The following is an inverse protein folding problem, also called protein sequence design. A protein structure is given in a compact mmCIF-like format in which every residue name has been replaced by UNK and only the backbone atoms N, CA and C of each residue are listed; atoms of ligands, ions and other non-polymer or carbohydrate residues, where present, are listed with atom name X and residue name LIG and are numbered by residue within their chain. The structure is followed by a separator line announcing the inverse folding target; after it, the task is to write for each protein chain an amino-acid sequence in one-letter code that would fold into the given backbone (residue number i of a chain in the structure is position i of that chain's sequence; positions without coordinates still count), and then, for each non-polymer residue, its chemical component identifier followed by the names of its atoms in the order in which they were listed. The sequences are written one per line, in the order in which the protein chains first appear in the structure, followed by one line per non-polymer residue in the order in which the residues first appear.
data_IF_654986208574
#
_entry.id   IF_654986208574
#
_cell.length_a   1.000
_cell.length_b   1.000
_cell.length_c   1.000
_cell.angle_alpha   90.00
_cell.angle_beta   90.00
_cell.angle_gamma   90.00
#
_symmetry.space_group_name_H-M   'P 1'
#
loop_
_entity.id
_entity.type
_entity.pdbx_description
1 polymer ?
#
# COMPACT_ATOMS: atom_id res chain seq x y z
N UNK A 1 54.15 -16.69 -6.96
CA UNK A 1 54.28 -17.96 -7.58
C UNK A 1 53.52 -19.32 -7.80
N UNK A 2 53.53 -19.42 -9.46
CA UNK A 2 52.68 -20.68 -9.99
C UNK A 2 51.11 -20.53 -9.94
N UNK A 3 50.53 -20.51 -10.85
CA UNK A 3 49.44 -21.40 -11.37
C UNK A 3 48.59 -22.46 -10.91
N UNK A 4 47.19 -23.11 -11.39
CA UNK A 4 47.28 -23.44 -13.07
C UNK A 4 45.90 -23.46 -13.63
N UNK A 5 45.71 -23.20 -15.34
CA UNK A 5 44.18 -22.45 -15.65
C UNK A 5 43.73 -24.68 -15.66
N UNK A 6 42.33 -24.64 -15.89
CA UNK A 6 41.58 -25.78 -17.07
C UNK A 6 40.50 -24.84 -17.95
N UNK A 7 40.43 -25.10 -19.19
CA UNK A 7 39.34 -24.70 -19.57
C UNK A 7 38.78 -25.91 -19.88
N UNK A 8 37.78 -25.37 -21.05
CA UNK A 8 37.14 -25.91 -22.70
C UNK A 8 36.12 -26.84 -21.48
N UNK A 9 34.98 -27.26 -22.64
CA UNK A 9 34.18 -27.67 -23.93
C UNK A 9 32.96 -26.58 -23.81
N UNK A 10 32.97 -25.97 -24.76
CA UNK A 10 32.10 -25.72 -25.56
C UNK A 10 31.31 -26.96 -26.40
N UNK A 11 30.16 -27.37 -26.61
CA UNK A 11 29.63 -28.29 -27.48
C UNK A 11 28.59 -27.66 -28.28
N UNK A 12 28.04 -27.97 -29.49
CA UNK A 12 26.85 -27.31 -30.32
C UNK A 12 25.97 -27.90 -30.50
N UNK A 13 24.74 -26.95 -30.73
CA UNK A 13 23.95 -27.06 -31.21
C UNK A 13 23.53 -28.77 -31.93
N UNK A 14 22.45 -29.36 -31.32
CA UNK A 14 21.80 -30.23 -32.18
C UNK A 14 20.25 -30.08 -32.37
N UNK A 15 19.58 -29.45 -33.35
CA UNK A 15 18.22 -29.28 -34.12
C UNK A 15 17.79 -30.50 -34.07
N UNK A 16 16.65 -31.32 -33.16
CA UNK A 16 15.97 -32.35 -33.66
C UNK A 16 15.00 -31.71 -33.76
N UNK A 17 13.98 -31.48 -34.91
CA UNK A 17 12.91 -30.96 -35.29
C UNK A 17 11.64 -32.22 -35.41
N UNK A 18 10.96 -33.21 -34.87
CA UNK A 18 9.65 -33.64 -35.35
C UNK A 18 9.61 -34.82 -34.43
N UNK A 19 8.47 -33.97 -33.26
CA UNK A 19 7.47 -35.16 -32.91
C UNK A 19 5.83 -33.86 -32.33
N UNK A 20 5.40 -33.97 -33.10
CA UNK A 20 3.91 -33.49 -32.91
C UNK A 20 3.15 -33.93 -31.28
N UNK A 21 3.36 -33.23 -30.59
CA UNK A 21 2.32 -33.95 -29.50
C UNK A 21 1.65 -32.25 -29.09
N UNK A 22 0.78 -32.38 -29.68
CA UNK A 22 -1.01 -31.21 -29.31
C UNK A 22 -1.23 -31.66 -27.89
N UNK A 23 -0.64 -30.39 -26.58
CA UNK A 23 -1.46 -30.67 -25.79
C UNK A 23 -0.90 -28.67 -25.16
N UNK A 24 -2.69 -28.36 -24.70
CA UNK A 24 -3.13 -27.45 -24.40
C UNK A 24 -1.65 -26.72 -23.41
N UNK A 25 -1.17 -25.61 -23.76
CA UNK A 25 -0.66 -24.59 -22.79
C UNK A 25 -2.20 -23.83 -22.39
N UNK A 26 -2.05 -24.01 -21.10
CA UNK A 26 -2.69 -23.62 -20.02
C UNK A 26 -2.30 -22.57 -19.51
N UNK A 27 -2.73 -21.17 -20.23
CA UNK A 27 -2.11 -19.93 -20.46
C UNK A 27 -2.39 -19.31 -18.69
N UNK A 28 -1.30 -19.81 -17.51
CA UNK A 28 -1.68 -19.22 -16.35
C UNK A 28 -2.20 -17.61 -16.34
N UNK A 29 -3.02 -17.04 -16.45
CA UNK A 29 -3.06 -15.68 -16.35
C UNK A 29 -2.83 -15.19 -15.28
N UNK A 30 -2.12 -14.33 -15.04
CA UNK A 30 -1.91 -14.02 -13.65
C UNK A 30 -2.65 -12.79 -13.40
N UNK A 31 -3.81 -13.72 -12.62
CA UNK A 31 -4.94 -12.22 -11.75
C UNK A 31 -3.94 -12.10 -10.84
N UNK A 32 -4.25 -10.68 -10.78
CA UNK A 32 -4.37 -10.12 -9.48
C UNK A 32 -5.08 -9.65 -8.70
N UNK A 33 -5.69 -10.65 -7.77
CA UNK A 33 -6.94 -10.30 -6.73
C UNK A 33 -6.58 -9.99 -5.45
N UNK A 34 -7.19 -9.01 -5.22
CA UNK A 34 -6.55 -8.47 -3.58
C UNK A 34 -8.33 -8.73 -2.38
N UNK A 35 -7.09 -9.11 -1.72
CA UNK A 35 -8.32 -9.73 -0.85
C UNK A 35 -8.06 -8.69 0.55
N UNK A 36 -9.70 -8.35 1.03
CA UNK A 36 -9.68 -7.36 1.68
C UNK A 36 -10.61 -8.26 3.19
N UNK A 37 -10.37 -7.83 4.07
CA UNK A 37 -11.05 -8.41 5.40
C UNK A 37 -11.86 -7.11 5.62
N UNK A 38 -13.10 -7.55 5.85
CA UNK A 38 -14.20 -6.77 6.37
C UNK A 38 -14.42 -7.06 7.63
N UNK A 39 -15.29 -6.41 8.69
CA UNK A 39 -16.20 -5.99 9.82
C UNK A 39 -17.43 -6.42 9.28
N UNK A 40 -17.61 -6.68 8.34
CA UNK A 40 -19.52 -6.22 8.08
C UNK A 40 -19.56 -7.56 8.23
N UNK A 41 -20.94 -8.16 8.22
CA UNK A 41 -21.45 -9.22 8.09
C UNK A 41 -21.89 -9.86 6.85
N UNK A 42 -20.86 -11.10 6.22
CA UNK A 42 -21.45 -11.96 5.17
C UNK A 42 -22.91 -11.58 4.40
N UNK A 43 -22.53 -10.92 3.41
CA UNK A 43 -23.83 -10.77 2.34
C UNK A 43 -24.67 -11.92 2.30
N UNK A 44 -26.30 -11.46 2.29
CA UNK A 44 -27.24 -12.67 2.43
C UNK A 44 -27.04 -12.63 0.86
N UNK A 45 -28.15 -14.50 0.43
CA UNK A 45 -28.26 -14.38 -0.94
C UNK A 45 -27.20 -14.74 -1.83
N UNK A 46 -25.99 -14.80 -1.30
CA UNK A 46 -24.82 -15.61 -2.55
C UNK A 46 -25.34 -17.32 -2.92
N UNK A 47 -25.00 -17.52 -3.91
CA UNK A 47 -24.40 -18.98 -4.40
C UNK A 47 -23.25 -19.33 -4.11
N UNK A 48 -23.13 -21.07 -3.99
CA UNK A 48 -22.31 -21.54 -3.75
C UNK A 48 -20.77 -21.16 -4.69
N UNK A 49 -21.28 -20.92 -5.74
CA UNK A 49 -19.84 -20.72 -6.31
C UNK A 49 -19.21 -19.01 -6.40
N UNK A 50 -20.10 -17.99 -5.66
CA UNK A 50 -20.03 -16.70 -5.07
C UNK A 50 -18.99 -16.95 -3.75
N UNK A 51 -19.06 -17.67 -3.11
CA UNK A 51 -17.49 -17.75 -1.96
C UNK A 51 -17.40 -18.57 -2.16
N UNK A 52 -15.57 -18.45 -1.19
CA UNK A 52 -14.59 -19.15 -1.08
C UNK A 52 -14.52 -19.22 0.97
N UNK A 53 -14.60 -20.37 1.41
CA UNK A 53 -14.67 -20.54 2.68
C UNK A 53 -13.10 -20.64 3.11
N UNK A 54 -12.83 -19.90 3.94
CA UNK A 54 -11.25 -19.70 3.88
C UNK A 54 -10.64 -19.80 6.17
N UNK A 55 -9.75 -20.64 6.39
CA UNK A 55 -9.69 -20.57 7.51
C UNK A 55 -7.99 -20.13 7.76
N UNK A 56 -7.59 -18.96 8.73
CA UNK A 56 -6.47 -18.93 9.20
C UNK A 56 -5.99 -19.72 10.04
N UNK A 57 -4.28 -19.45 9.93
CA UNK A 57 -3.73 -20.45 11.30
C UNK A 57 -4.14 -20.37 12.42
N UNK A 58 -4.72 -19.01 12.75
CA UNK A 58 -4.72 -18.88 14.34
C UNK A 58 -6.22 -19.45 14.42
N UNK A 59 -7.04 -20.18 13.73
CA UNK A 59 -8.42 -20.87 13.84
C UNK A 59 -9.83 -19.53 13.17
N UNK A 60 -9.47 -18.26 13.21
CA UNK A 60 -10.49 -17.46 12.56
C UNK A 60 -10.93 -17.74 11.10
N UNK A 61 -12.24 -18.03 11.10
CA UNK A 61 -12.76 -18.84 10.40
C UNK A 61 -14.11 -17.34 9.21
N UNK A 62 -13.20 -17.36 7.87
CA UNK A 62 -14.05 -16.06 6.95
C UNK A 62 -14.33 -16.93 5.83
N UNK A 63 -15.89 -16.71 4.97
CA UNK A 63 -16.18 -16.80 4.06
C UNK A 63 -15.63 -15.33 3.27
N UNK A 64 -14.91 -15.36 1.92
CA UNK A 64 -14.78 -14.51 0.97
C UNK A 64 -15.18 -14.50 -0.37
N UNK A 65 -16.24 -13.78 -0.42
CA UNK A 65 -17.47 -13.40 -1.29
C UNK A 65 -16.27 -13.35 -2.92
N UNK A 66 -16.42 -13.92 -4.07
CA UNK A 66 -15.73 -13.60 -5.10
C UNK A 66 -16.30 -12.95 -5.76
N UNK A 67 -15.51 -12.06 -6.68
CA UNK A 67 -16.36 -10.90 -7.58
C UNK A 67 -16.66 -11.47 -8.81
N UNK A 68 -18.31 -11.41 -9.18
CA UNK A 68 -18.70 -11.74 -10.57
C UNK A 68 -17.91 -10.65 -11.13
N UNK A 69 -16.99 -11.16 -12.28
CA UNK A 69 -16.54 -10.52 -13.08
C UNK A 69 -16.62 -10.99 -14.60
N UNK A 70 -17.46 -10.13 -15.22
CA UNK A 70 -17.55 -10.50 -16.78
C UNK A 70 -16.21 -10.36 -17.73
N UNK A 71 -15.98 -10.76 -18.47
CA UNK A 71 -15.12 -10.99 -19.87
C UNK A 71 -14.78 -9.50 -20.47
N UNK A 72 -15.84 -8.65 -20.55
CA UNK A 72 -15.49 -7.26 -20.69
C UNK A 72 -15.15 -6.51 -19.52
N UNK A 73 -15.30 -6.69 -18.19
CA UNK A 73 -14.74 -6.02 -17.06
C UNK A 73 -13.59 -6.72 -17.04
N UNK A 74 -13.23 -7.91 -16.85
CA UNK A 74 -11.99 -8.00 -17.12
C UNK A 74 -10.99 -7.69 -18.06
N UNK A 75 -11.42 -7.26 -19.33
CA UNK A 75 -10.82 -5.91 -20.15
C UNK A 75 -10.28 -4.63 -19.92
N UNK A 76 -11.66 -4.27 -18.80
CA UNK A 76 -12.01 -2.88 -18.58
C UNK A 76 -10.70 -3.20 -17.24
N UNK A 77 -10.46 -4.03 -16.66
CA UNK A 77 -9.67 -3.94 -15.65
C UNK A 77 -7.96 -3.60 -16.48
N UNK A 78 -7.50 -4.79 -16.95
CA UNK A 78 -6.17 -4.38 -17.96
C UNK A 78 -6.07 -3.23 -18.66
N UNK A 79 -6.89 -2.33 -18.61
CA UNK A 79 -7.24 -1.08 -19.57
C UNK A 79 -6.76 -0.13 -18.14
N UNK A 80 -7.53 0.15 -16.98
CA UNK A 80 -7.33 0.84 -16.23
C UNK A 80 -6.11 0.55 -15.02
N UNK A 81 -5.51 -0.71 -15.18
CA UNK A 81 -4.06 -0.80 -14.53
C UNK A 81 -3.40 0.12 -15.47
N UNK A 82 -3.95 -0.10 -16.52
CA UNK A 82 -2.52 0.64 -16.87
C UNK A 82 -2.93 2.53 -17.40
N UNK A 83 -3.55 2.97 -15.92
CA UNK A 83 -3.66 4.67 -15.56
C UNK A 83 -3.35 4.44 -14.12
N UNK A 84 -2.49 2.95 -13.99
CA UNK A 84 -1.76 3.36 -12.42
C UNK A 84 -0.67 3.91 -12.71
N UNK A 85 -0.16 4.36 -11.72
CA UNK A 85 1.32 5.17 -12.09
C UNK A 85 1.71 6.72 -12.74
N UNK A 86 0.57 6.91 -13.64
CA UNK A 86 0.00 7.94 -13.99
C UNK A 86 1.17 9.24 -13.44
N UNK A 87 2.03 10.35 -14.29
CA UNK A 87 2.29 11.51 -13.66
C UNK A 87 1.20 12.15 -13.12
N UNK A 88 0.67 13.53 -12.21
CA UNK A 88 -0.29 14.37 -12.71
C UNK A 88 0.32 15.62 -13.69
N UNK A 89 -0.89 15.92 -14.20
CA UNK A 89 -0.73 16.97 -15.00
C UNK A 89 -0.17 18.50 -13.93
N UNK A 90 1.20 18.78 -14.93
CA UNK A 90 1.69 20.22 -14.10
C UNK A 90 1.06 21.36 -13.28
N UNK A 91 -0.47 20.89 -14.16
CA UNK A 91 -0.89 22.31 -13.41
C UNK A 91 -1.93 21.60 -11.73
N UNK A 92 -1.60 20.70 -12.33
CA UNK A 92 -2.72 19.67 -11.01
C UNK A 92 -1.47 19.90 -9.90
N UNK A 93 -0.20 19.73 -9.94
CA UNK A 93 0.92 19.51 -8.93
C UNK A 93 0.88 20.35 -8.94
N UNK A 94 0.81 21.86 -9.54
CA UNK A 94 0.84 23.22 -9.13
C UNK A 94 -0.16 23.29 -7.66
N UNK A 95 -1.66 22.74 -7.79
CA UNK A 95 -2.49 23.08 -7.20
C UNK A 95 -2.53 22.46 -5.76
N UNK A 96 -1.85 20.91 -5.72
CA UNK A 96 -1.75 19.91 -4.71
C UNK A 96 -0.55 20.96 -3.75
N UNK A 97 0.34 21.39 -4.21
CA UNK A 97 1.15 21.48 -3.91
C UNK A 97 1.28 23.15 -3.40
N UNK A 98 0.58 24.15 -3.72
CA UNK A 98 0.07 25.08 -3.18
C UNK A 98 -1.47 25.09 -2.07
N UNK A 99 -1.76 24.13 -1.95
CA UNK A 99 -2.69 24.09 -1.60
C UNK A 99 -1.79 23.38 -0.12
N UNK A 100 -1.02 22.61 -0.16
CA UNK A 100 -0.76 21.84 1.24
C UNK A 100 0.92 22.55 1.80
N UNK A 101 1.41 24.23 0.67
CA UNK A 101 2.53 24.97 1.00
C UNK A 101 2.39 25.26 2.25
N UNK A 102 3.67 24.89 3.39
CA UNK A 102 3.84 25.21 4.64
C UNK A 102 3.35 24.23 5.41
N UNK A 103 2.10 23.34 5.52
CA UNK A 103 1.33 22.76 6.07
C UNK A 103 1.93 21.55 6.68
N UNK A 104 1.79 21.03 8.36
CA UNK A 104 2.28 20.11 8.55
C UNK A 104 1.34 19.40 9.43
N UNK A 105 1.31 18.27 9.41
CA UNK A 105 0.09 17.45 9.69
C UNK A 105 0.65 15.79 10.90
N UNK A 106 0.05 16.43 12.38
CA UNK A 106 1.12 15.76 13.35
C UNK A 106 -0.29 14.83 13.45
N UNK A 107 0.14 13.31 13.88
CA UNK A 107 -0.60 11.93 14.33
C UNK A 107 0.41 11.17 15.64
N UNK A 108 -0.54 11.41 16.52
CA UNK A 108 0.02 10.28 17.94
C UNK A 108 -0.28 8.60 17.59
N UNK A 109 0.22 8.27 18.09
CA UNK A 109 0.23 6.47 17.94
C UNK A 109 1.28 5.71 18.77
N UNK A 110 0.76 5.48 20.32
CA UNK A 110 0.74 4.99 21.24
C UNK A 110 2.14 5.99 21.86
N UNK A 111 3.47 5.26 21.74
CA UNK A 111 4.68 6.23 21.84
C UNK A 111 5.46 6.98 20.94
N UNK A 112 4.80 6.71 19.39
CA UNK A 112 5.53 7.36 18.41
C UNK A 112 4.39 8.55 18.31
N UNK A 113 5.50 10.10 17.96
CA UNK A 113 4.16 10.81 16.78
C UNK A 113 4.82 11.07 15.84
N UNK A 114 3.87 11.27 14.87
CA UNK A 114 4.70 11.38 13.21
C UNK A 114 4.36 12.72 13.30
N UNK A 115 5.15 13.19 12.17
CA UNK A 115 4.61 14.31 11.75
C UNK A 115 5.05 14.70 9.97
N UNK A 116 4.41 14.77 9.35
CA UNK A 116 4.44 15.45 7.85
C UNK A 116 4.75 16.74 7.71
N UNK A 117 5.63 17.29 7.49
CA UNK A 117 5.48 18.51 7.21
C UNK A 117 5.44 18.82 5.12
N UNK A 118 4.57 19.06 4.75
CA UNK A 118 4.62 18.97 2.82
C UNK A 118 5.70 20.11 2.34
N UNK A 119 6.63 19.65 1.63
CA UNK A 119 7.54 19.81 1.14
C UNK A 119 8.89 20.34 2.39
N UNK A 120 8.92 19.43 3.29
CA UNK A 120 9.89 19.45 3.87
C UNK A 120 10.34 17.89 4.36
N UNK A 121 9.63 17.15 5.37
CA UNK A 121 9.95 15.85 5.23
C UNK A 121 8.63 15.07 6.32
N UNK A 122 8.70 14.00 6.52
CA UNK A 122 8.29 12.69 7.32
C UNK A 122 8.95 12.77 8.29
N UNK A 123 8.86 12.27 9.88
CA UNK A 123 9.44 12.69 10.85
C UNK A 123 8.54 11.60 11.96
N UNK A 124 9.41 11.38 12.55
CA UNK A 124 8.87 10.01 13.74
C UNK A 124 9.91 10.91 15.22
N UNK A 125 9.33 10.80 16.01
CA UNK A 125 9.81 11.14 17.88
C UNK A 125 8.87 10.71 18.48
N UNK A 126 9.58 10.59 19.95
CA UNK A 126 8.78 11.01 21.12
C UNK A 126 8.58 12.08 21.59
N UNK A 127 7.40 12.03 22.02
CA UNK A 127 7.14 13.48 22.78
C UNK A 127 7.39 13.39 24.13
N UNK A 128 8.57 13.48 25.47
CA UNK A 128 8.89 13.52 26.23
C UNK A 128 8.64 14.87 26.82
N UNK A 129 7.08 15.05 27.51
CA UNK A 129 6.78 16.28 28.48
C UNK A 129 7.03 17.46 27.97
N UNK A 130 7.18 17.78 26.98
CA UNK A 130 6.95 19.49 26.75
C UNK A 130 5.72 19.92 27.11
N UNK A 131 5.23 20.01 27.96
CA UNK A 131 4.29 20.50 29.27
C UNK A 131 3.74 20.06 30.69
N UNK A 132 4.50 21.45 31.23
CA UNK A 132 3.78 21.54 32.41
C UNK A 132 4.43 21.50 33.84
N UNK A 133 5.17 20.77 33.76
CA UNK A 133 5.70 20.53 35.44
C UNK A 133 7.29 20.19 35.98
N UNK A 134 7.43 21.08 37.11
CA UNK A 134 8.62 20.11 37.86
C UNK A 134 9.98 21.52 37.36
N UNK A 135 9.89 22.37 38.61
CA UNK A 135 11.16 23.44 39.31
C UNK A 135 11.76 22.16 39.48
N UNK A 136 13.01 21.97 38.85
CA UNK A 136 14.63 20.99 38.85
C UNK A 136 15.33 21.86 38.57
N UNK A 137 16.63 22.33 38.93
CA UNK A 137 17.75 23.14 38.49
C UNK A 137 18.70 21.28 38.52
N UNK A 138 18.34 20.67 37.97
CA UNK A 138 19.74 19.44 37.90
C UNK A 138 20.15 19.46 36.13
N UNK A 139 21.49 19.80 36.22
CA UNK A 139 21.48 18.94 34.51
C UNK A 139 21.21 17.92 34.29
N UNK A 140 19.81 17.68 33.65
CA UNK A 140 19.63 16.73 32.75
C UNK A 140 20.78 16.01 31.60
N UNK A 141 21.31 15.60 31.87
CA UNK A 141 21.84 15.05 30.52
C UNK A 141 20.64 14.50 29.57
N UNK A 142 20.92 15.37 28.60
CA UNK A 142 19.76 15.32 27.84
C UNK A 142 20.06 13.98 26.81
N UNK A 143 19.57 12.65 27.18
CA UNK A 143 19.51 11.27 26.27
C UNK A 143 18.29 12.42 25.00
N UNK A 144 19.04 12.35 24.56
CA UNK A 144 17.84 12.82 23.18
C UNK A 144 16.82 11.88 22.77
N UNK A 145 15.71 12.48 22.93
CA UNK A 145 14.30 11.68 22.72
C UNK A 145 14.64 10.96 21.43
N UNK A 146 14.70 9.65 21.26
CA UNK A 146 14.18 8.91 20.09
C UNK A 146 13.41 9.95 18.36
N UNK A 147 14.57 10.59 17.45
CA UNK A 147 13.89 11.18 16.59
C UNK A 147 14.65 10.43 15.37
N UNK A 148 13.73 10.43 14.03
CA UNK A 148 13.84 9.76 13.01
C UNK A 148 13.64 10.43 11.90
N UNK A 149 13.89 10.91 10.96
CA UNK A 149 13.71 11.36 9.35
C UNK A 149 13.08 10.40 8.97
N UNK A 150 12.19 10.27 8.56
CA UNK A 150 11.51 8.56 7.39
C UNK A 150 11.36 8.99 5.93
N UNK A 151 11.70 10.03 5.49
CA UNK A 151 12.11 10.97 4.14
C UNK A 151 11.94 12.28 3.76
N UNK A 152 12.34 12.52 3.26
CA UNK A 152 13.02 14.30 2.95
C UNK A 152 12.53 14.44 1.58
N UNK A 153 11.38 15.69 1.61
CA UNK A 153 10.45 15.34 0.66
C UNK A 153 11.37 16.10 -0.42
N UNK A 154 10.96 15.34 -2.03
CA UNK A 154 11.86 16.43 -2.99
C UNK A 154 11.41 17.91 -3.27
N UNK A 155 12.60 18.40 -3.59
CA UNK A 155 12.09 19.70 -4.45
C UNK A 155 11.48 19.86 -5.15
N UNK A 156 10.72 21.28 -4.93
CA UNK A 156 9.61 21.86 -5.93
C UNK A 156 9.46 21.41 -7.13
N UNK A 157 10.77 21.58 -8.26
CA UNK A 157 10.93 21.60 -9.18
C UNK A 157 10.57 20.04 -9.71
N UNK A 158 11.32 19.39 -9.02
CA UNK A 158 11.11 18.14 -9.64
C UNK A 158 9.67 17.16 -8.12
N UNK A 159 9.02 17.80 -7.96
CA UNK A 159 7.69 16.93 -7.25
C UNK A 159 7.17 16.57 -8.52
N UNK A 160 7.07 14.68 -8.20
CA UNK A 160 6.38 14.31 -8.93
C UNK A 160 5.79 13.32 -8.24
N UNK A 161 4.36 13.58 -8.82
CA UNK A 161 2.86 13.36 -8.15
C UNK A 161 2.43 12.30 -8.84
N UNK A 162 2.08 11.28 -8.75
CA UNK A 162 1.25 10.13 -9.75
C UNK A 162 -0.12 10.01 -9.34
N UNK A 163 -0.78 8.93 -9.96
CA UNK A 163 -2.53 8.62 -9.20
C UNK A 163 -1.48 6.84 -9.09
N UNK A 164 -2.57 6.45 -7.87
CA UNK A 164 -2.73 4.94 -7.32
C UNK A 164 -3.90 4.61 -6.95
N UNK A 165 -4.27 3.58 -7.15
CA UNK A 165 -5.73 3.17 -6.71
C UNK A 165 -5.52 1.80 -5.13
N UNK A 166 -5.79 2.20 -3.90
CA UNK A 166 -5.71 1.55 -3.14
C UNK A 166 -6.44 -0.24 -3.05
N UNK A 167 -6.26 -1.15 -2.15
CA UNK A 167 -7.00 -2.32 -2.58
C UNK A 167 -8.26 -2.39 -2.37
N UNK A 168 -9.16 -0.95 -1.92
CA UNK A 168 -10.85 -0.48 -1.76
C UNK A 168 -11.21 0.10 -2.81
N UNK A 169 -10.31 0.20 -4.19
CA UNK A 169 -10.41 1.01 -5.05
C UNK A 169 -10.45 2.61 -5.13
N UNK A 170 -9.78 2.69 -3.92
CA UNK A 170 -10.02 4.40 -3.51
C UNK A 170 -8.66 4.82 -4.38
N UNK A 171 -8.83 6.47 -4.87
CA UNK A 171 -8.26 6.54 -5.87
C UNK A 171 -7.23 7.98 -4.95
N UNK A 172 -5.82 7.24 -4.89
CA UNK A 172 -5.52 8.58 -4.44
C UNK A 172 -4.14 9.23 -4.77
N UNK A 173 -3.27 10.65 -4.96
CA UNK A 173 -2.23 10.92 -5.69
C UNK A 173 -1.34 10.39 -4.79
N UNK A 174 -0.10 10.02 -5.40
CA UNK A 174 1.10 9.96 -4.58
C UNK A 174 2.67 10.60 -4.95
N UNK A 175 3.47 10.58 -3.96
CA UNK A 175 4.86 10.94 -3.91
C UNK A 175 5.60 10.28 -3.26
N UNK A 176 6.89 10.31 -2.86
CA UNK A 176 7.84 9.16 -2.68
C UNK A 176 8.94 10.40 -2.04
N UNK A 177 8.87 10.05 -0.79
CA UNK A 177 10.06 11.37 0.15
C UNK A 177 11.01 10.70 0.62
N UNK A 178 11.84 10.55 0.16
CA UNK A 178 13.55 9.56 -0.14
C UNK A 178 14.64 9.84 1.36
N UNK A 179 15.52 9.34 1.14
CA UNK A 179 17.01 10.13 1.88
C UNK A 179 16.48 9.86 3.22
N UNK A 180 15.44 9.60 4.07
CA UNK A 180 15.56 9.71 5.53
C UNK A 180 17.21 8.77 6.01
N UNK A 181 16.86 9.35 7.40
CA UNK A 181 17.70 8.72 8.39
C UNK A 181 17.96 7.04 8.43
N UNK A 182 19.07 6.57 8.72
CA UNK A 182 19.54 5.39 7.86
C UNK A 182 19.46 4.19 8.92
N UNK A 183 18.88 3.16 8.51
CA UNK A 183 18.23 2.00 8.95
C UNK A 183 19.19 1.16 9.40
N UNK A 184 19.00 0.86 10.55
CA UNK A 184 19.92 0.33 11.31
C UNK A 184 20.01 -1.06 10.74
N UNK A 185 18.70 -1.46 10.35
CA UNK A 185 18.23 -3.19 10.18
C UNK A 185 18.92 -3.32 8.32
N UNK A 186 18.58 -2.62 7.93
CA UNK A 186 18.62 -2.77 6.06
C UNK A 186 19.89 -1.61 5.26
N UNK A 187 20.66 -0.92 6.35
CA UNK A 187 21.70 -0.16 5.98
C UNK A 187 20.99 0.94 4.98
N UNK A 188 20.05 1.12 4.37
CA UNK A 188 19.57 2.10 3.59
C UNK A 188 18.47 3.49 4.18
N UNK A 189 18.48 4.50 3.29
CA UNK A 189 17.86 5.50 4.31
C UNK A 189 16.45 5.17 4.32
N UNK A 190 15.93 5.45 5.54
CA UNK A 190 14.37 5.66 5.14
C UNK A 190 13.92 6.16 4.33
N UNK A 191 12.79 5.50 3.53
CA UNK A 191 11.74 5.86 2.20
C UNK A 191 10.39 6.05 3.04
N UNK A 192 9.14 6.95 2.15
CA UNK A 192 8.31 7.21 2.43
C UNK A 192 7.02 7.39 1.18
N UNK A 193 6.50 6.51 1.41
CA UNK A 193 5.46 6.96 0.19
C UNK A 193 4.01 8.18 0.97
N UNK A 194 4.20 8.89 0.50
CA UNK A 194 2.85 9.84 0.84
C UNK A 194 1.87 9.78 0.12
N UNK A 195 0.62 9.43 0.85
CA UNK A 195 -0.45 8.93 -0.22
C UNK A 195 -1.66 10.36 0.02
N UNK A 196 -2.31 10.99 -0.80
CA UNK A 196 -2.75 12.02 -0.53
C UNK A 196 -4.12 11.61 -0.88
N UNK A 197 -5.48 11.40 -0.64
CA UNK A 197 -7.06 11.01 -0.20
C UNK A 197 -7.66 12.42 -0.59
N UNK A 198 -8.29 12.18 -1.33
CA UNK A 198 -9.47 13.31 -1.15
C UNK A 198 -10.66 13.06 0.07
N UNK A 199 -10.92 13.95 0.80
CA UNK A 199 -11.78 13.63 1.93
C UNK A 199 -13.67 13.73 1.28
N UNK A 200 -14.11 12.36 1.33
CA UNK A 200 -15.58 12.42 1.13
C UNK A 200 -16.49 12.83 2.04
N UNK A 201 -17.55 13.72 1.34
CA UNK A 201 -19.01 13.97 1.79
C UNK A 201 -19.53 13.61 3.55
N UNK A 202 -19.69 13.94 4.47
CA UNK A 202 -19.45 12.74 5.68
C UNK A 202 -18.01 12.79 6.36
N UNK A 203 -16.95 12.79 5.68
CA UNK A 203 -15.81 12.57 6.07
C UNK A 203 -15.46 13.92 7.31
N UNK A 204 -15.24 14.32 8.06
CA UNK A 204 -15.27 15.67 8.90
C UNK A 204 -14.23 16.55 7.99
N UNK A 205 -14.26 17.69 8.66
CA UNK A 205 -14.08 18.98 8.07
C UNK A 205 -12.02 19.05 8.35
N UNK A 206 -11.93 18.06 9.08
CA UNK A 206 -10.36 17.69 9.53
C UNK A 206 -9.68 16.78 8.70
N UNK A 207 -8.40 17.16 8.35
CA UNK A 207 -7.43 16.66 7.84
C UNK A 207 -7.27 15.19 8.76
N UNK A 208 -7.81 13.82 7.83
CA UNK A 208 -7.08 12.99 8.90
C UNK A 208 -5.24 11.86 8.45
N UNK A 209 -4.90 11.55 9.06
CA UNK A 209 -3.44 11.34 9.01
C UNK A 209 -3.32 9.87 9.45
N UNK A 210 -2.51 8.90 8.31
CA UNK A 210 -2.67 7.30 8.97
C UNK A 210 -0.75 6.92 8.52
N UNK A 211 -0.13 6.36 9.54
CA UNK A 211 1.08 6.13 8.99
C UNK A 211 1.15 4.74 9.06
N UNK A 212 1.92 3.56 8.53
CA UNK A 212 1.91 2.02 8.71
C UNK A 212 3.63 1.60 8.10
N UNK A 213 4.46 1.20 8.91
CA UNK A 213 5.67 0.42 8.40
C UNK A 213 5.43 -0.87 7.03
N UNK A 214 5.30 -0.27 5.97
CA UNK A 214 4.76 -1.30 5.30
C UNK A 214 5.92 -2.48 4.70
N UNK A 215 7.28 -2.50 4.90
CA UNK A 215 8.31 -2.87 4.87
C UNK A 215 9.48 -2.33 6.13
N UNK A 216 10.13 -2.97 6.45
CA UNK A 216 11.16 -2.94 7.22
C UNK A 216 11.81 -1.72 7.08
N UNK A 217 11.89 -0.26 7.70
CA UNK A 217 12.18 1.05 7.27
C UNK A 217 11.83 1.97 5.82
N UNK A 218 10.45 1.45 4.91
CA UNK A 218 9.40 1.50 4.47
C UNK A 218 8.35 1.73 4.26
N UNK A 219 7.98 3.17 4.83
CA UNK A 219 7.22 3.83 5.63
C UNK A 219 5.80 4.55 4.64
N UNK A 220 4.42 4.65 4.96
CA UNK A 220 3.36 4.79 4.15
C UNK A 220 2.33 5.65 5.09
N UNK A 221 2.52 7.35 4.40
CA UNK A 221 1.58 8.02 4.80
C UNK A 221 0.64 8.40 4.20
N UNK A 222 -0.52 7.89 4.61
CA UNK A 222 -2.11 8.19 4.11
C UNK A 222 -2.72 9.50 4.52
N UNK A 223 -2.55 10.33 3.85
CA UNK A 223 -3.19 11.64 4.38
C UNK A 223 -4.61 12.27 3.67
N UNK A 224 -5.80 12.30 4.45
CA UNK A 224 -7.25 12.60 3.40
C UNK A 224 -7.60 14.23 3.68
N UNK A 225 -7.37 15.17 2.69
CA UNK A 225 -7.29 16.43 2.74
C UNK A 225 -8.89 16.85 2.18
N UNK A 226 -9.70 17.72 2.12
CA UNK A 226 -10.43 18.63 1.19
C UNK A 226 -9.68 19.21 0.34
N UNK A 227 -8.37 20.02 1.12
CA UNK A 227 -7.97 21.01 0.24
C UNK A 227 -6.78 20.36 -1.55
N UNK A 228 -6.81 18.89 -1.44
CA UNK A 228 -5.99 18.07 -2.43
C UNK A 228 -7.39 17.17 -3.56
N UNK A 229 -8.30 17.92 -3.42
CA UNK A 229 -9.61 16.96 -3.78
C UNK A 229 -9.68 17.57 -4.79
N UNK A 230 -8.84 16.66 -6.38
CA UNK A 230 -9.03 17.06 -8.04
C UNK A 230 -10.51 15.74 -8.45
N UNK A 231 -10.39 16.10 -9.39
CA UNK A 231 -12.10 15.52 -9.77
C UNK A 231 -11.62 14.31 -9.95
N UNK A 232 -10.13 13.63 -10.59
CA UNK A 232 -9.93 12.08 -10.27
C UNK A 232 -9.91 11.51 -9.35
N UNK A 233 -9.74 12.38 -8.48
CA UNK A 233 -9.49 11.38 -6.84
C UNK A 233 -11.40 11.19 -5.86
N UNK A 234 -12.35 12.27 -6.78
CA UNK A 234 -13.15 11.42 -6.02
C UNK A 234 -14.28 10.77 -6.71
N UNK A 235 -13.57 9.86 -7.92
CA UNK A 235 -14.17 8.51 -8.46
C UNK A 235 -14.15 7.52 -7.48
N UNK A 236 -14.76 6.32 -6.79
CA UNK A 236 -14.24 5.30 -6.45
C UNK A 236 -14.18 4.48 -7.76
N UNK A 237 -12.89 3.68 -8.27
CA UNK A 237 -13.04 2.85 -9.31
C UNK A 237 -13.05 1.67 -8.53
N UNK A 238 -14.61 1.18 -9.21
CA UNK A 238 -14.75 -0.41 -8.82
C UNK A 238 -13.73 -0.94 -9.39
N UNK A 239 -12.71 -1.57 -8.73
CA UNK A 239 -12.15 -3.15 -8.80
C UNK A 239 -12.60 -4.13 -8.88
N UNK A 240 -13.35 -4.64 -10.04
CA UNK A 240 -13.90 -5.92 -10.23
C UNK A 240 -12.12 -6.54 -9.78
N UNK A 241 -12.08 -7.70 -8.90
CA UNK A 241 -11.35 -8.26 -8.75
C UNK A 241 -10.82 -8.50 -6.93
N UNK A 242 -11.76 -7.04 -6.03
CA UNK A 242 -11.38 -7.71 -5.03
C UNK A 242 -12.56 -9.15 -4.08
N UNK A 243 -11.53 -9.85 -3.39
CA UNK A 243 -12.16 -11.02 -2.62
C UNK A 243 -12.37 -9.81 -0.85
N UNK A 244 -13.63 -10.12 -1.21
CA UNK A 244 -13.86 -9.50 0.40
C UNK A 244 -14.45 -10.98 1.56
N UNK A 245 -12.91 -10.79 2.49
CA UNK A 245 -13.01 -11.80 3.16
C UNK A 245 -14.14 -11.32 4.06
N UNK A 246 -15.45 -11.79 5.12
CA UNK A 246 -15.77 -11.34 6.24
C UNK A 246 -15.87 -12.70 7.29
N UNK A 247 -15.63 -11.93 8.50
CA UNK A 247 -15.63 -13.20 9.90
C UNK A 247 -16.89 -13.77 10.00
N UNK A 248 -16.46 -14.95 10.03
CA UNK A 248 -17.75 -16.01 10.65
C UNK A 248 -17.53 -16.63 11.56
N UNK A 249 -18.81 -16.75 12.53
CA UNK A 249 -19.30 -17.18 13.73
C UNK A 249 -18.56 -19.08 12.85
N UNK A 250 -17.32 -19.95 14.44
CA UNK A 250 -17.32 -21.07 14.01
C UNK A 250 -18.60 -21.84 14.38
N UNK A 251 -19.49 -21.94 13.15
CA UNK A 251 -20.75 -22.70 14.01
C UNK A 251 -21.62 -23.38 12.28
N UNK A 252 -21.14 -24.42 11.72
CA UNK A 252 -21.90 -25.42 11.32
C UNK A 252 -22.85 -25.44 10.00
N UNK A 253 -22.98 -23.77 9.40
CA UNK A 253 -23.85 -23.81 8.21
C UNK A 253 -22.67 -24.15 6.62
N UNK A 254 -21.10 -24.49 7.06
CA UNK A 254 -20.11 -24.65 5.93
C UNK A 254 -19.60 -25.64 5.86
N UNK A 255 -19.71 -26.61 5.36
CA UNK A 255 -18.94 -27.99 4.79
C UNK A 255 -17.58 -27.67 4.43
N UNK A 256 -16.85 -27.53 5.66
CA UNK A 256 -15.11 -27.37 5.29
C UNK A 256 -14.62 -28.54 4.72
N UNK A 257 -14.65 -29.74 4.78
CA UNK A 257 -14.40 -30.77 4.55
C UNK A 257 -14.74 -30.89 2.50
N UNK A 258 -15.54 -30.61 2.20
CA UNK A 258 -15.39 -30.46 0.84
C UNK A 258 -14.83 -30.03 -0.66
N UNK A 259 -14.63 -29.06 -0.06
CA UNK A 259 -13.49 -27.73 -1.05
C UNK A 259 -12.85 -27.66 -0.90
N UNK A 260 -11.85 -28.51 -0.04
CA UNK A 260 -10.26 -28.54 0.31
C UNK A 260 -9.01 -29.93 -0.43
N UNK A 261 -10.16 -29.95 -2.28
CA UNK A 261 -10.04 -31.20 -2.73
C UNK A 261 -10.03 -31.00 -3.71
N UNK A 262 -10.46 -29.97 -4.40
CA UNK A 262 -10.71 -29.11 -5.61
C UNK A 262 -9.58 -28.76 -5.96
#
# INVERSE_FOLDING_TARGET
MYATRAKVLLFRLATFVLVSVVRGQEEVTEHKYNIVFSRDPVPSGLSEEQYYPMRLSNGSAYLCVLPDITVEEKKTLQAEDSELDVPLSLEHVAVVNRALKNMCYTMEESWWTYRLCWGSGVEQFHRSAVAGDSKSNAPKQMKEDPHFVLGVAPPADVLDLRYGVNTKGLRYIYTIYSDGLTCDLTQLPRTTEVQLYCAREGEGNSPTMRVREAEVCRYIVSLTAKEVCLLGLKEIQQRYGVITCHETKPTNTVDWNNKQQG
#
